data_IF_603090463738
#
_entry.id   IF_603090463738
#
_cell.length_a   1.000
_cell.length_b   1.000
_cell.length_c   1.000
_cell.angle_alpha   90.00
_cell.angle_beta   90.00
_cell.angle_gamma   90.00
#
_symmetry.space_group_name_H-M   'P 1'
#
loop_
_entity.id
_entity.type
_entity.pdbx_description
1 polymer ?
#
# COMPACT_ATOMS: atom_id res chain seq x y z
N UNK A 1 24.69 -5.55 4.40
CA UNK A 1 23.00 -5.62 5.06
C UNK A 1 23.03 -6.26 6.55
N UNK A 2 22.94 -5.39 7.87
CA UNK A 2 22.33 -5.91 9.11
C UNK A 2 21.29 -6.81 9.39
N UNK A 3 21.09 -7.88 9.67
CA UNK A 3 19.98 -8.69 10.11
C UNK A 3 19.99 -8.39 11.17
N UNK A 4 18.66 -9.23 12.07
CA UNK A 4 18.17 -9.47 13.43
C UNK A 4 17.58 -10.43 13.67
N UNK A 5 17.41 -10.97 14.41
CA UNK A 5 16.36 -12.57 14.66
C UNK A 5 15.14 -11.85 15.23
N UNK A 6 13.92 -12.00 14.78
CA UNK A 6 12.16 -11.77 14.98
C UNK A 6 11.85 -13.51 15.20
N UNK A 7 11.15 -13.13 16.68
CA UNK A 7 10.75 -14.46 17.22
C UNK A 7 9.08 -14.20 16.57
N UNK A 8 9.00 -14.85 15.50
CA UNK A 8 7.27 -14.80 15.40
C UNK A 8 6.46 -16.29 15.89
N UNK A 9 4.96 -16.83 16.09
CA UNK A 9 4.23 -17.74 16.44
C UNK A 9 4.59 -19.07 14.91
N UNK A 10 5.10 -19.79 15.82
CA UNK A 10 5.14 -21.26 14.68
C UNK A 10 4.53 -21.21 13.46
N UNK A 11 3.06 -21.04 13.30
CA UNK A 11 2.22 -20.81 12.52
C UNK A 11 2.80 -20.10 11.63
N UNK A 12 3.22 -19.17 11.85
CA UNK A 12 3.74 -17.80 10.89
C UNK A 12 5.11 -18.14 10.47
N UNK A 13 5.78 -18.88 10.80
CA UNK A 13 7.10 -19.51 10.28
C UNK A 13 7.04 -20.18 9.37
N UNK A 14 6.07 -21.39 9.90
CA UNK A 14 5.82 -22.34 8.71
C UNK A 14 4.75 -21.64 7.48
N UNK A 15 4.24 -20.50 7.40
CA UNK A 15 3.63 -19.73 6.50
C UNK A 15 4.76 -19.22 5.54
N UNK A 16 5.74 -18.63 6.07
CA UNK A 16 6.97 -17.65 5.48
C UNK A 16 7.30 -19.09 5.05
N UNK A 17 8.05 -20.04 5.08
CA UNK A 17 8.63 -21.67 4.83
C UNK A 17 7.83 -22.43 3.44
N UNK A 18 6.54 -22.13 3.14
CA UNK A 18 6.00 -22.33 2.33
C UNK A 18 6.09 -21.17 1.25
N UNK A 19 5.77 -19.84 1.32
CA UNK A 19 6.25 -18.79 0.29
C UNK A 19 7.31 -18.94 0.21
N UNK A 20 8.06 -19.43 0.63
CA UNK A 20 9.86 -19.36 0.54
C UNK A 20 9.93 -20.38 -0.87
N UNK A 21 9.23 -21.74 -0.34
CA UNK A 21 9.47 -22.72 -1.22
C UNK A 21 8.93 -22.32 -2.69
N UNK A 22 7.87 -22.11 -2.44
CA UNK A 22 6.92 -21.40 -4.06
C UNK A 22 7.65 -20.58 -4.63
N UNK A 23 7.71 -20.12 -3.78
CA UNK A 23 8.62 -17.92 -4.69
C UNK A 23 10.30 -18.99 -5.12
N UNK A 24 10.82 -19.92 -4.57
CA UNK A 24 12.09 -20.33 -5.35
C UNK A 24 13.23 -19.17 -4.57
N UNK A 25 13.02 -18.23 -3.19
CA UNK A 25 13.83 -17.35 -2.74
C UNK A 25 13.38 -17.56 -1.27
N UNK A 26 14.48 -16.88 -0.16
CA UNK A 26 14.93 -16.78 0.92
C UNK A 26 13.72 -16.26 1.24
N UNK A 27 13.22 -16.85 2.53
CA UNK A 27 12.36 -16.60 3.68
C UNK A 27 12.56 -14.91 4.53
N UNK A 28 13.94 -14.08 4.40
CA UNK A 28 13.85 -13.01 4.53
C UNK A 28 13.35 -12.20 3.78
N UNK A 29 13.86 -12.82 2.08
CA UNK A 29 13.27 -11.40 1.01
C UNK A 29 11.38 -11.69 1.03
N UNK A 30 11.35 -12.61 1.32
CA UNK A 30 10.18 -12.90 1.44
C UNK A 30 9.39 -11.92 2.18
N UNK A 31 9.70 -12.20 3.80
CA UNK A 31 9.41 -11.47 4.75
C UNK A 31 9.59 -9.78 4.22
N UNK A 32 10.83 -9.42 3.87
CA UNK A 32 10.89 -8.42 3.20
C UNK A 32 9.71 -7.33 2.39
N UNK A 33 9.34 -8.25 1.29
CA UNK A 33 8.62 -7.58 0.31
C UNK A 33 7.26 -8.13 1.31
N UNK A 34 6.89 -8.94 1.66
CA UNK A 34 5.51 -9.09 2.40
C UNK A 34 5.36 -7.73 3.59
N UNK A 35 6.50 -7.48 4.15
CA UNK A 35 6.22 -6.26 5.26
C UNK A 35 6.15 -4.93 4.37
N UNK A 36 6.34 -4.79 2.86
CA UNK A 36 6.32 -3.85 2.17
C UNK A 36 5.45 -3.88 1.44
N UNK A 37 4.53 -4.71 0.82
CA UNK A 37 3.29 -4.61 0.55
C UNK A 37 2.27 -4.25 1.93
N UNK A 38 2.46 -4.66 2.80
CA UNK A 38 1.52 -4.54 3.88
C UNK A 38 1.85 -3.08 4.15
N UNK A 39 2.66 -2.31 4.73
CA UNK A 39 3.17 -0.58 4.35
C UNK A 39 2.20 -0.09 3.55
N UNK A 40 2.38 -0.51 1.98
CA UNK A 40 2.24 0.27 0.90
C UNK A 40 0.47 0.13 0.96
N UNK A 41 0.04 -1.27 1.26
CA UNK A 41 -1.30 -1.09 1.28
C UNK A 41 -2.20 -0.43 2.68
N UNK A 42 -1.41 -0.53 3.65
CA UNK A 42 -2.14 0.66 4.95
C UNK A 42 -2.31 2.20 4.17
N UNK A 43 -1.15 2.60 4.07
CA UNK A 43 -0.81 3.89 3.16
C UNK A 43 -1.97 4.21 2.66
N UNK A 44 -2.28 3.19 0.92
CA UNK A 44 -3.46 3.17 0.31
C UNK A 44 -4.91 3.43 0.69
N UNK A 45 -4.93 2.44 2.42
CA UNK A 45 -6.31 2.53 2.88
C UNK A 45 -6.81 3.64 3.52
N UNK A 46 -5.39 4.38 3.79
CA UNK A 46 -5.95 5.87 4.90
C UNK A 46 -5.69 6.58 3.76
N UNK A 47 -5.51 6.57 2.43
CA UNK A 47 -5.98 7.74 1.60
C UNK A 47 -7.39 7.50 1.15
N UNK A 48 -7.59 6.18 0.76
CA UNK A 48 -8.96 6.10 0.16
C UNK A 48 -10.04 6.23 1.23
N UNK A 49 -9.57 6.53 2.46
CA UNK A 49 -10.19 6.80 3.63
C UNK A 49 -10.35 8.16 3.66
N UNK A 50 -9.33 9.20 3.14
CA UNK A 50 -9.50 10.63 3.41
C UNK A 50 -10.26 10.82 1.99
N UNK A 51 -9.62 10.16 1.18
CA UNK A 51 -10.55 10.51 -0.36
C UNK A 51 -12.20 10.73 -0.63
N UNK A 52 -12.80 9.17 0.44
CA UNK A 52 -13.93 9.29 0.25
C UNK A 52 -15.11 10.19 1.22
N UNK A 53 -13.95 10.58 2.78
CA UNK A 53 -14.40 11.91 3.68
C UNK A 53 -14.49 13.17 2.70
N UNK A 54 -13.49 13.32 1.42
CA UNK A 54 -13.61 14.48 1.04
C UNK A 54 -14.83 14.81 0.26
N UNK A 55 -14.92 13.50 -0.56
CA UNK A 55 -15.70 13.48 -1.59
C UNK A 55 -17.29 13.49 -0.88
N UNK A 56 -17.46 12.49 0.50
CA UNK A 56 -18.55 13.17 1.03
C UNK A 56 -19.38 14.08 2.02
N UNK A 57 -18.52 15.28 1.62
CA UNK A 57 -18.36 16.70 1.84
C UNK A 57 -18.42 17.41 1.13
N UNK A 58 -19.52 18.28 0.72
CA UNK A 58 -19.01 19.35 -0.03
C UNK A 58 -18.30 20.17 0.08
N UNK A 59 -17.00 19.73 -0.19
CA UNK A 59 -15.38 20.19 -0.38
C UNK A 59 -15.46 21.32 -1.42
N UNK A 60 -15.20 22.46 -1.28
CA UNK A 60 -15.11 23.87 -2.18
C UNK A 60 -14.00 23.48 -2.88
N UNK A 61 -12.70 22.76 -1.73
CA UNK A 61 -11.32 22.59 -2.81
C UNK A 61 -11.80 22.01 -3.86
N UNK A 62 -12.19 20.50 -3.50
CA UNK A 62 -12.37 19.48 -4.51
C UNK A 62 -13.02 20.05 -5.81
N UNK A 63 -14.02 21.21 -5.47
CA UNK A 63 -14.81 21.62 -6.83
C UNK A 63 -14.03 23.05 -7.14
N UNK A 64 -13.36 23.60 -6.51
CA UNK A 64 -12.23 24.29 -7.45
C UNK A 64 -10.85 23.74 -8.02
N UNK A 65 -10.42 22.55 -7.70
CA UNK A 65 -9.83 21.50 -8.32
C UNK A 65 -10.36 20.99 -9.42
N UNK A 66 -11.86 20.66 -9.79
CA UNK A 66 -12.17 19.96 -10.74
C UNK A 66 -12.25 20.97 -11.87
N UNK A 67 -12.18 22.31 -11.69
CA UNK A 67 -12.62 23.72 -12.61
C UNK A 67 -10.77 23.57 -13.56
N UNK A 68 -9.96 23.06 -13.01
CA UNK A 68 -8.36 23.53 -13.52
C UNK A 68 -8.29 22.09 -14.28
N UNK A 69 -9.31 20.86 -14.27
CA UNK A 69 -9.12 20.02 -15.00
C UNK A 69 -8.79 19.61 -16.68
N UNK A 70 -9.12 20.92 -17.00
CA UNK A 70 -9.83 21.22 -18.32
C UNK A 70 -8.54 22.16 -18.74
N UNK A 71 -7.50 22.63 -17.82
CA UNK A 71 -6.38 23.77 -18.12
C UNK A 71 -5.46 22.61 -19.04
N UNK A 72 -5.34 23.43 -20.12
CA UNK A 72 -4.30 22.97 -21.39
C UNK A 72 -4.77 21.86 -22.48
N UNK A 73 -5.69 21.32 -21.99
CA UNK A 73 -6.96 21.33 -23.44
C UNK A 73 -7.22 21.46 -24.86
N UNK A 74 -6.93 21.47 -25.59
CA UNK A 74 -7.81 22.45 -26.53
C UNK A 74 -9.43 22.34 -26.58
N UNK A 75 -9.99 23.17 -26.75
CA UNK A 75 -11.40 23.25 -26.98
C UNK A 75 -11.88 22.62 -27.78
N UNK A 76 -12.93 21.20 -27.59
CA UNK A 76 -13.66 20.09 -28.63
C UNK A 76 -14.27 21.07 -29.26
#
# INVERSE_FOLDING_TARGET
MKTTPVRVKARTHSLLKQMSQHQRRPIPEVLDDAVERYRRAQLFEAADVAYRRAGAKNDREMDAWANALADGLPEA
#
